data_IF_282347294950
#
_entry.id   IF_282347294950
#
_cell.length_a   1.000
_cell.length_b   1.000
_cell.length_c   1.000
_cell.angle_alpha   90.00
_cell.angle_beta   90.00
_cell.angle_gamma   90.00
#
_symmetry.space_group_name_H-M   'P 1'
#
loop_
_entity.id
_entity.type
_entity.pdbx_description
1 polymer ?
#
# COMPACT_ATOMS: atom_id res chain seq x y z
N UNK A 1 -3.67 25.22 -1.76
CA UNK A 1 -2.97 23.88 -1.70
C UNK A 1 -3.71 22.31 -1.39
N UNK A 2 -4.02 21.60 -3.26
CA UNK A 2 -4.84 20.53 -3.22
C UNK A 2 -3.75 19.25 -2.42
N UNK A 3 -2.61 19.31 -2.33
CA UNK A 3 -1.07 18.46 -2.64
C UNK A 3 -0.85 19.31 -0.89
N UNK A 4 -0.76 17.72 -0.17
CA UNK A 4 -0.39 17.65 0.89
C UNK A 4 1.46 17.16 0.77
N UNK A 5 1.88 18.21 2.07
CA UNK A 5 3.28 17.88 2.23
C UNK A 5 3.63 16.72 2.72
N UNK A 6 2.46 15.63 3.28
CA UNK A 6 2.77 14.97 4.01
C UNK A 6 1.79 13.63 3.65
N UNK A 7 2.03 12.58 3.55
CA UNK A 7 1.13 11.23 3.19
C UNK A 7 -0.20 11.57 4.01
N UNK A 8 -1.77 11.76 3.35
CA UNK A 8 -2.65 11.47 3.14
C UNK A 8 -3.41 10.08 4.37
N UNK A 9 -3.37 9.93 5.31
CA UNK A 9 -4.18 8.57 5.88
C UNK A 9 -5.27 8.52 5.39
N UNK A 10 -5.63 7.43 5.09
CA UNK A 10 -7.34 6.37 4.57
C UNK A 10 -7.42 5.60 5.74
N UNK A 11 -8.66 5.39 6.39
CA UNK A 11 -9.56 4.83 7.17
C UNK A 11 -10.62 4.71 7.11
N UNK A 12 -11.79 4.13 8.14
CA UNK A 12 -12.55 3.63 8.20
C UNK A 12 -12.64 3.12 9.30
N UNK A 13 -13.56 3.67 10.19
CA UNK A 13 -13.71 3.72 11.88
C UNK A 13 -14.33 2.32 11.89
N UNK A 14 -15.74 1.85 10.62
CA UNK A 14 -16.31 0.65 10.59
C UNK A 14 -16.81 0.49 9.59
N UNK A 15 -17.10 -0.79 9.23
CA UNK A 15 -17.40 -1.26 7.37
C UNK A 15 -18.72 -0.53 6.46
N UNK A 16 -19.66 0.14 7.87
CA UNK A 16 -20.98 0.75 7.73
C UNK A 16 -20.40 2.36 7.29
N UNK A 17 -19.18 3.14 7.81
CA UNK A 17 -19.12 4.18 7.26
C UNK A 17 -18.15 4.21 6.07
N UNK A 18 -18.39 6.11 5.61
CA UNK A 18 -17.65 6.41 4.72
C UNK A 18 -16.06 5.95 5.16
N UNK A 19 -15.43 6.06 3.92
CA UNK A 19 -14.04 6.50 4.00
C UNK A 19 -13.19 8.16 4.21
N UNK A 20 -12.60 8.23 5.52
CA UNK A 20 -12.22 9.06 6.01
C UNK A 20 -10.71 9.44 5.50
N UNK A 21 -10.19 10.63 5.62
CA UNK A 21 -9.06 11.13 5.31
C UNK A 21 -7.98 12.17 6.13
N UNK A 22 -7.43 11.70 6.70
CA UNK A 22 -6.48 12.86 7.51
C UNK A 22 -5.12 12.73 6.76
N UNK A 23 -5.02 14.21 6.96
CA UNK A 23 -3.62 14.87 6.33
C UNK A 23 -2.85 15.41 7.46
N UNK A 24 -1.72 15.34 7.96
CA UNK A 24 -0.92 16.07 9.17
C UNK A 24 -0.42 17.45 8.47
N UNK A 25 -0.46 18.19 9.00
CA UNK A 25 -0.42 20.11 8.95
C UNK A 25 -1.39 20.48 7.83
N UNK A 26 -2.51 19.90 7.57
CA UNK A 26 -3.45 20.78 6.86
C UNK A 26 -3.79 22.20 6.90
N UNK A 27 -3.99 22.83 5.72
CA UNK A 27 -4.37 24.26 5.65
C UNK A 27 -5.69 24.49 6.34
N UNK A 28 -6.03 25.39 6.96
CA UNK A 28 -7.08 25.20 7.35
C UNK A 28 -8.26 25.57 6.46
N UNK A 29 -8.07 25.46 4.80
CA UNK A 29 -8.73 25.65 4.07
C UNK A 29 -9.09 24.57 3.09
N UNK A 30 -8.60 23.41 3.37
CA UNK A 30 -8.57 22.12 2.49
C UNK A 30 -10.21 21.28 2.86
N UNK A 31 -10.83 21.38 1.90
CA UNK A 31 -12.18 20.59 2.07
C UNK A 31 -12.08 19.97 2.79
N UNK A 32 -13.50 19.94 3.97
CA UNK A 32 -13.83 18.70 4.28
C UNK A 32 -14.46 17.72 3.31
N UNK A 33 -13.39 16.73 2.93
CA UNK A 33 -13.33 15.66 1.67
C UNK A 33 -14.54 14.93 1.88
N UNK A 34 -15.82 14.93 3.03
CA UNK A 34 -17.03 13.85 3.16
C UNK A 34 -17.25 13.05 2.07
N UNK A 35 -16.24 11.88 1.38
CA UNK A 35 -17.05 11.68 0.62
C UNK A 35 -18.35 11.16 -0.13
N UNK A 36 -19.56 11.32 1.31
CA UNK A 36 -20.72 11.35 1.82
C UNK A 36 -21.33 12.52 0.96
N UNK A 37 -20.53 13.73 0.75
CA UNK A 37 -21.37 14.75 0.46
C UNK A 37 -21.23 16.22 -0.70
N UNK A 38 -20.13 14.55 -1.47
CA UNK A 38 -20.06 15.27 -2.75
C UNK A 38 -20.76 15.31 -3.73
N UNK A 39 -22.00 14.37 -3.93
CA UNK A 39 -22.93 14.66 -4.77
C UNK A 39 -23.91 16.15 -4.76
N UNK A 40 -23.62 16.96 -4.18
CA UNK A 40 -24.00 18.58 -4.53
C UNK A 40 -23.45 19.76 -5.47
N UNK A 41 -22.07 19.41 -5.16
CA UNK A 41 -21.41 20.11 -5.26
C UNK A 41 -19.78 20.24 -6.95
N UNK A 42 -20.59 20.93 -7.96
CA UNK A 42 -20.30 22.15 -9.07
C UNK A 42 -18.80 21.40 -9.79
N UNK A 43 -19.12 22.25 -11.07
CA UNK A 43 -18.24 21.82 -12.48
C UNK A 43 -16.73 21.53 -11.85
N UNK A 44 -16.23 21.52 -11.16
CA UNK A 44 -15.17 21.71 -10.92
C UNK A 44 -14.78 20.77 -10.32
N UNK A 45 -14.90 19.89 -10.00
CA UNK A 45 -14.82 18.12 -9.78
C UNK A 45 -13.91 17.86 -11.04
N UNK A 46 -13.83 17.68 -12.23
CA UNK A 46 -13.45 17.41 -13.24
C UNK A 46 -11.81 18.26 -13.09
N UNK A 47 -11.47 19.36 -12.23
CA UNK A 47 -10.56 19.90 -12.47
C UNK A 47 -9.34 19.70 -10.80
N UNK A 48 -10.59 19.21 -9.77
CA UNK A 48 -10.16 19.32 -8.56
C UNK A 48 -9.75 17.47 -7.96
N UNK A 49 -10.19 16.90 -8.52
CA UNK A 49 -10.10 15.83 -8.53
C UNK A 49 -8.45 14.64 -9.04
N UNK A 50 -8.01 15.03 -9.99
CA UNK A 50 -7.14 14.81 -11.14
C UNK A 50 -5.78 15.49 -10.03
N UNK A 51 -5.99 16.16 -9.62
CA UNK A 51 -4.78 17.29 -8.55
C UNK A 51 -5.15 16.18 -7.24
N UNK A 52 -5.86 15.87 -6.87
CA UNK A 52 -5.92 15.23 -5.53
C UNK A 52 -5.65 13.92 -5.49
N UNK A 53 -6.09 13.07 -6.40
CA UNK A 53 -5.86 12.06 -6.68
C UNK A 53 -4.44 11.03 -7.28
N UNK A 54 -4.01 12.21 -7.56
CA UNK A 54 -2.29 12.56 -8.62
C UNK A 54 -1.76 12.73 -8.23
N UNK A 55 -1.65 13.61 -7.45
CA UNK A 55 -0.62 14.46 -6.55
C UNK A 55 -0.05 13.83 -5.66
N UNK A 56 -0.87 13.51 -4.09
CA UNK A 56 -0.84 13.14 -3.23
C UNK A 56 -0.27 12.28 -3.11
N UNK A 57 0.70 11.19 -1.79
CA UNK A 57 0.61 10.07 -1.31
C UNK A 57 -0.64 8.93 -0.90
N UNK A 58 -0.98 8.53 -0.54
CA UNK A 58 -2.43 7.66 0.08
C UNK A 58 -1.41 6.52 0.85
N UNK A 59 -2.01 6.96 2.63
CA UNK A 59 -1.48 5.95 3.55
C UNK A 59 -2.89 5.08 3.86
N UNK A 60 -2.60 3.92 3.20
CA UNK A 60 -3.71 2.96 4.26
C UNK A 60 -3.23 2.31 4.90
N UNK A 61 -1.67 2.12 5.45
CA UNK A 61 -1.10 1.41 6.59
C UNK A 61 -2.07 1.28 7.75
N UNK A 62 -2.53 -0.05 8.24
CA UNK A 62 -3.28 0.06 9.25
C UNK A 62 -2.39 -1.22 10.26
N UNK A 63 -1.76 -0.83 11.22
CA UNK A 63 -1.08 -1.75 11.93
C UNK A 63 -1.96 -2.81 12.84
N UNK A 64 -3.19 -1.99 13.37
CA UNK A 64 -3.89 -1.59 14.46
C UNK A 64 -5.11 -2.98 14.26
N UNK A 65 -6.47 -2.92 13.26
CA UNK A 65 -7.20 -3.24 12.66
C UNK A 65 -7.79 -4.32 11.76
N UNK A 66 -6.48 -5.15 11.37
CA UNK A 66 -6.14 -6.19 10.24
C UNK A 66 -7.47 -6.14 9.23
N UNK A 67 -8.20 -4.59 8.75
CA UNK A 67 -9.35 -4.77 7.81
C UNK A 67 -8.60 -3.38 6.86
N UNK A 68 -7.29 -3.48 6.58
CA UNK A 68 -6.74 -2.69 5.55
C UNK A 68 -6.92 -3.35 4.11
N UNK A 69 -6.74 -4.38 4.10
CA UNK A 69 -7.76 -4.93 2.11
C UNK A 69 -9.38 -4.45 2.05
N UNK A 70 -10.15 -4.41 2.98
CA UNK A 70 -11.20 -4.09 3.17
C UNK A 70 -11.29 -2.25 2.98
N UNK A 71 -10.50 -1.86 3.66
CA UNK A 71 -9.95 -0.42 3.68
C UNK A 71 -10.05 0.04 2.01
N UNK A 72 -8.64 -0.83 1.76
CA UNK A 72 -8.21 -0.67 0.05
C UNK A 72 -9.24 -0.92 -1.11
N UNK A 73 -10.20 -2.20 -0.81
CA UNK A 73 -11.56 -2.20 -1.34
C UNK A 73 -12.43 -1.06 -1.05
N UNK A 74 -12.71 -0.93 -0.38
CA UNK A 74 -13.78 0.54 -0.17
C UNK A 74 -13.24 1.63 -0.84
N UNK A 75 -12.17 1.57 -0.62
CA UNK A 75 -11.27 2.99 -1.02
C UNK A 75 -10.94 3.38 -2.61
N UNK A 76 -11.03 2.43 -3.08
CA UNK A 76 -10.34 2.22 -4.22
C UNK A 76 -12.39 1.77 -5.44
N UNK A 77 -13.04 1.21 -4.70
CA UNK A 77 -14.45 0.39 -5.35
C UNK A 77 -15.61 1.70 -5.24
N UNK A 78 -15.22 2.33 -4.18
CA UNK A 78 -16.39 3.93 -3.41
C UNK A 78 -16.91 4.68 -5.16
N UNK A 79 -17.86 4.73 -5.18
CA UNK A 79 -19.01 5.30 -6.49
C UNK A 79 -17.86 5.79 -7.57
N UNK A 80 -17.01 6.50 -7.57
CA UNK A 80 -16.54 6.74 -8.83
C UNK A 80 -14.62 6.05 -8.55
N UNK A 81 -14.73 4.60 -9.38
CA UNK A 81 -13.86 4.28 -9.96
C UNK A 81 -12.62 4.12 -10.70
N UNK A 82 -13.64 5.89 -11.30
CA UNK A 82 -12.36 6.76 -11.52
C UNK A 82 -11.84 7.43 -11.22
N UNK A 83 -11.59 7.96 -10.04
CA UNK A 83 -10.58 8.42 -9.11
C UNK A 83 -9.82 7.55 -8.67
N UNK A 84 -9.73 5.91 -8.75
CA UNK A 84 -8.48 5.09 -8.08
C UNK A 84 -7.62 5.09 -9.22
N UNK A 85 -8.10 5.26 -10.56
CA UNK A 85 -7.33 5.19 -11.80
C UNK A 85 -6.36 6.58 -12.07
N UNK A 86 -6.70 7.47 -10.98
CA UNK A 86 -5.73 8.60 -10.71
C UNK A 86 -4.65 8.86 -10.20
N UNK A 87 -4.43 7.68 -8.67
CA UNK A 87 -3.64 7.52 -7.95
C UNK A 87 -2.64 7.26 -8.86
N UNK A 88 -1.67 7.93 -8.06
CA UNK A 88 0.05 7.76 -8.81
C UNK A 88 0.91 7.41 -7.36
N UNK A 89 0.58 7.46 -6.51
CA UNK A 89 1.11 7.09 -5.17
C UNK A 89 0.52 6.52 -3.87
N UNK A 90 0.68 5.08 -3.31
CA UNK A 90 0.23 4.60 -2.09
C UNK A 90 1.11 4.10 -1.11
N UNK A 91 0.81 4.25 -0.19
CA UNK A 91 0.94 2.96 1.28
C UNK A 91 0.51 2.10 1.83
N UNK A 92 0.85 0.63 1.48
CA UNK A 92 0.04 0.07 1.95
C UNK A 92 1.24 -1.38 2.93
N UNK A 93 0.46 -1.92 4.12
CA UNK A 93 1.07 -2.79 4.67
C UNK A 93 1.75 -3.76 3.90
N UNK A 94 3.13 -4.30 3.94
CA UNK A 94 3.61 -5.24 2.82
C UNK A 94 2.72 -6.89 3.49
N UNK A 95 2.48 -7.90 1.71
CA UNK A 95 1.26 -8.99 2.07
C UNK A 95 1.85 -9.54 2.80
N UNK A 96 1.01 -10.14 3.68
CA UNK A 96 1.16 -10.93 4.17
C UNK A 96 1.78 -12.80 3.95
N UNK A 97 2.97 -12.36 4.21
CA UNK A 97 2.83 -14.49 4.15
C UNK A 97 2.87 -15.71 5.18
N UNK A 98 2.25 -16.55 4.37
CA UNK A 98 2.15 -17.28 5.69
C UNK A 98 2.40 -19.05 4.92
N UNK A 99 3.05 -19.91 5.88
CA UNK A 99 2.87 -21.49 5.52
C UNK A 99 1.92 -21.99 4.87
N UNK A 100 2.30 -22.68 3.61
CA UNK A 100 1.11 -23.03 3.01
C UNK A 100 0.87 -24.13 3.92
N UNK A 101 -1.03 -24.84 3.66
CA UNK A 101 -1.53 -25.82 4.00
C UNK A 101 -0.84 -27.05 3.81
N UNK A 102 -0.30 -27.54 5.11
CA UNK A 102 -0.07 -28.88 5.79
C UNK A 102 1.45 -28.96 4.74
N UNK A 103 1.97 -27.80 4.22
CA UNK A 103 3.68 -27.75 4.48
C UNK A 103 3.75 -26.38 4.98
N UNK A 104 4.21 -26.39 5.91
CA UNK A 104 5.14 -25.22 7.33
C UNK A 104 6.50 -24.62 6.54
N UNK A 105 7.19 -25.40 5.66
CA UNK A 105 8.05 -25.03 5.10
C UNK A 105 8.09 -24.32 4.04
N UNK A 106 7.22 -24.41 3.56
CA UNK A 106 6.42 -23.12 2.01
C UNK A 106 5.93 -22.03 2.25
N UNK A 107 6.33 -21.02 1.81
CA UNK A 107 5.58 -19.80 2.34
C UNK A 107 4.94 -19.16 0.98
N UNK A 108 4.18 -18.78 1.44
CA UNK A 108 2.80 -18.13 0.40
C UNK A 108 2.41 -16.79 0.56
N UNK A 109 1.91 -16.19 -0.13
CA UNK A 109 1.00 -15.06 -0.27
C UNK A 109 -0.04 -15.55 0.17
N UNK A 110 -0.50 -14.52 1.50
CA UNK A 110 -1.79 -15.07 1.63
C UNK A 110 -3.18 -14.48 1.34
N UNK A 111 -4.43 -15.25 0.89
CA UNK A 111 -5.29 -14.81 0.14
C UNK A 111 -5.55 -13.22 0.17
N UNK A 112 -5.85 -12.88 1.43
CA UNK A 112 -5.54 -11.18 1.92
C UNK A 112 -4.66 -10.71 0.95
N UNK A 113 -3.43 -10.74 1.24
CA UNK A 113 -2.21 -10.08 0.15
C UNK A 113 -2.19 -10.32 -0.83
N UNK A 114 -2.79 -11.52 -1.39
CA UNK A 114 -2.69 -11.83 -2.96
C UNK A 114 -4.61 -11.06 -3.51
N UNK A 115 -5.32 -10.47 -2.61
CA UNK A 115 -6.82 -9.90 -3.22
C UNK A 115 -6.11 -8.30 -2.95
N UNK A 116 -5.73 -7.92 -2.06
CA UNK A 116 -4.66 -6.49 -2.19
C UNK A 116 -3.91 -6.21 -3.16
N UNK A 117 -3.21 -6.87 -3.75
CA UNK A 117 -2.33 -7.01 -5.28
C UNK A 117 -3.06 -6.80 -6.33
N UNK A 118 -4.18 -7.50 -6.18
CA UNK A 118 -5.71 -7.77 -7.44
C UNK A 118 -5.88 -6.69 -7.46
N UNK A 119 -6.54 -5.82 -6.46
CA UNK A 119 -7.23 -4.54 -6.27
C UNK A 119 -6.44 -3.52 -6.60
N UNK A 120 -4.96 -3.28 -6.59
CA UNK A 120 -4.13 -2.50 -6.88
C UNK A 120 -3.92 -2.72 -8.83
N UNK A 121 -4.11 -3.73 -9.20
CA UNK A 121 -4.02 -3.95 -10.26
C UNK A 121 -5.16 -3.97 -11.18
N UNK A 122 -6.42 -4.09 -10.51
CA UNK A 122 -7.29 -3.52 -11.56
C UNK A 122 -8.07 -2.25 -10.94
N UNK A 123 -7.53 -1.77 -10.67
CA UNK A 123 -8.25 -0.12 -10.39
C UNK A 123 -7.11 0.79 -10.52
N UNK A 124 -5.93 0.97 -9.76
CA UNK A 124 -4.80 1.51 -10.20
C UNK A 124 -3.79 1.61 -11.54
N UNK A 125 -4.32 2.38 -12.29
CA UNK A 125 -3.77 2.19 -13.79
C UNK A 125 -2.13 3.13 -14.31
N UNK A 126 -2.56 4.13 -13.20
CA UNK A 126 -1.42 5.18 -13.18
C UNK A 126 -0.62 5.43 -11.71
N UNK A 127 -0.60 4.25 -11.26
CA UNK A 127 0.34 4.15 -9.58
C UNK A 127 1.34 3.81 -10.33
N UNK A 128 2.14 4.90 -10.04
CA UNK A 128 3.92 4.68 -10.17
C UNK A 128 4.89 4.52 -9.21
N UNK A 129 3.92 4.80 -8.27
CA UNK A 129 5.16 4.79 -6.54
C UNK A 129 3.85 3.58 -5.80
N UNK A 130 4.87 2.26 -5.34
CA UNK A 130 4.16 1.96 -3.72
C UNK A 130 5.27 1.66 -2.63
N UNK A 131 4.63 1.83 -1.83
CA UNK A 131 5.38 1.54 -0.47
C UNK A 131 4.53 0.41 0.44
N UNK A 132 5.74 -0.53 0.46
CA UNK A 132 5.09 -1.26 1.64
C UNK A 132 5.64 -1.10 2.76
N UNK A 133 4.67 -1.04 4.25
CA UNK A 133 5.22 -1.36 5.32
C UNK A 133 5.57 -2.64 5.64
N UNK A 134 6.49 -3.11 6.36
CA UNK A 134 7.18 -4.07 7.29
C UNK A 134 6.92 -4.13 8.35
N UNK A 135 6.31 -4.50 9.26
CA UNK A 135 6.07 -4.37 10.92
C UNK A 135 5.86 -6.24 11.54
N UNK A 136 5.99 -6.13 12.54
CA UNK A 136 5.91 -7.38 13.15
C UNK A 136 4.83 -8.33 12.87
N UNK A 137 3.46 -7.85 12.95
CA UNK A 137 2.57 -8.59 12.38
C UNK A 137 2.91 -9.43 10.76
N UNK A 138 3.42 -8.69 9.65
CA UNK A 138 2.89 -9.65 8.65
C UNK A 138 4.57 -9.59 8.49
N UNK A 139 5.63 -9.68 8.30
CA UNK A 139 6.41 -10.42 7.98
C UNK A 139 7.52 -11.45 8.77
N UNK A 140 6.92 -11.55 9.49
CA UNK A 140 7.63 -13.22 10.47
C UNK A 140 8.76 -14.16 9.62
N UNK A 141 8.79 -13.68 8.47
CA UNK A 141 9.56 -14.54 7.88
C UNK A 141 10.66 -14.36 6.64
N UNK A 142 10.81 -12.56 6.74
CA UNK A 142 11.73 -11.53 6.41
C UNK A 142 12.58 -11.41 6.92
N UNK A 143 12.65 -11.70 8.51
CA UNK A 143 13.31 -10.96 9.80
C UNK A 143 14.24 -12.36 10.46
N UNK A 144 14.92 -11.96 11.03
CA UNK A 144 16.04 -12.58 11.75
C UNK A 144 17.27 -13.58 11.26
N UNK A 145 18.45 -14.17 12.15
CA UNK A 145 19.10 -15.11 11.53
C UNK A 145 18.96 -16.18 10.43
N UNK A 146 19.99 -16.69 9.91
CA UNK A 146 20.04 -17.95 8.33
C UNK A 146 19.97 -18.68 8.95
N UNK A 147 19.30 -19.09 10.20
CA UNK A 147 19.23 -20.22 10.78
C UNK A 147 18.15 -21.39 10.25
N UNK A 148 17.14 -20.58 9.14
CA UNK A 148 15.46 -20.94 8.43
C UNK A 148 16.17 -21.21 6.71
N UNK A 149 15.17 -21.42 5.94
CA UNK A 149 15.67 -22.36 4.56
C UNK A 149 14.91 -20.33 4.32
N UNK A 150 16.13 -20.24 3.58
CA UNK A 150 16.20 -18.92 2.89
C UNK A 150 15.13 -18.97 1.76
N UNK A 151 15.52 -20.19 1.49
CA UNK A 151 14.61 -20.30 -0.22
C UNK A 151 12.71 -20.32 -0.25
N UNK A 152 12.74 -21.02 0.60
CA UNK A 152 10.83 -20.59 0.42
C UNK A 152 10.67 -18.76 1.23
N UNK A 153 10.92 -18.39 1.62
CA UNK A 153 11.04 -16.69 1.64
C UNK A 153 11.71 -16.11 0.45
N UNK A 154 12.40 -16.53 -0.36
CA UNK A 154 12.95 -16.38 -1.95
C UNK A 154 11.86 -16.40 -3.03
N UNK A 155 10.89 -17.54 -2.63
CA UNK A 155 9.89 -17.92 -3.46
C UNK A 155 8.95 -17.17 -3.50
N UNK A 156 8.37 -16.79 -2.24
CA UNK A 156 7.42 -15.88 -1.43
C UNK A 156 7.71 -14.81 -2.21
N UNK A 157 8.88 -13.81 -1.79
CA UNK A 157 9.24 -12.52 -2.61
C UNK A 157 9.10 -12.69 -4.19
N UNK A 158 9.46 -13.49 -4.48
CA UNK A 158 9.48 -14.20 -6.37
C UNK A 158 7.72 -13.71 -6.78
N UNK A 159 6.98 -14.43 -5.94
CA UNK A 159 5.31 -14.40 -6.29
C UNK A 159 5.12 -13.16 -5.95
N UNK A 160 5.59 -12.18 -5.16
CA UNK A 160 5.53 -10.45 -5.05
C UNK A 160 5.54 -9.59 -5.94
N UNK A 161 6.79 -9.90 -6.28
CA UNK A 161 7.03 -9.52 -7.50
C UNK A 161 6.61 -9.54 -8.98
N UNK A 162 5.88 -11.05 -8.88
CA UNK A 162 5.42 -11.45 -10.19
C UNK A 162 4.45 -11.14 -9.96
N UNK A 163 3.53 -10.55 -9.52
CA UNK A 163 2.26 -9.96 -8.73
C UNK A 163 2.51 -8.49 -9.65
N UNK A 164 3.49 -7.81 -8.48
CA UNK A 164 3.62 -5.92 -9.03
C UNK A 164 3.98 -5.83 -10.37
N UNK A 165 4.93 -7.09 -11.25
CA UNK A 165 5.19 -6.57 -12.19
C UNK A 165 4.06 -6.20 -12.93
N UNK A 166 2.80 -6.83 -12.96
CA UNK A 166 1.80 -6.99 -13.41
C UNK A 166 0.96 -5.35 -13.77
N UNK A 167 1.29 -4.34 -12.74
CA UNK A 167 1.02 -3.01 -12.51
C UNK A 167 2.13 -2.63 -13.90
N UNK A 168 1.49 -1.99 -15.14
CA UNK A 168 2.46 -1.62 -16.03
C UNK A 168 2.93 -0.45 -15.55
N UNK A 169 2.48 1.12 -15.05
CA UNK A 169 2.72 2.51 -14.34
C UNK A 169 3.67 2.65 -13.05
N UNK A 170 3.91 0.98 -12.71
CA UNK A 170 4.61 1.16 -11.11
C UNK A 170 6.00 1.16 -11.65
N UNK A 171 6.52 2.22 -11.20
CA UNK A 171 8.04 2.37 -11.63
C UNK A 171 9.05 2.09 -10.68
N UNK A 172 8.31 2.39 -8.74
CA UNK A 172 9.06 2.42 -8.11
C UNK A 172 8.12 1.83 -6.77
N UNK A 173 9.22 0.75 -6.19
CA UNK A 173 8.59 -0.10 -5.25
C UNK A 173 9.75 0.06 -4.29
N UNK A 174 8.87 0.55 -3.28
CA UNK A 174 9.77 1.30 -1.58
C UNK A 174 9.36 0.24 -0.93
N UNK A 175 10.17 -0.58 -0.05
CA UNK A 175 9.86 -1.34 1.42
C UNK A 175 10.49 -0.73 2.57
N UNK A 176 9.62 -0.09 3.06
CA UNK A 176 10.05 0.47 4.66
C UNK A 176 10.05 -0.88 5.54
N UNK A 177 11.49 -1.06 6.30
CA UNK A 177 11.15 -1.94 7.80
C UNK A 177 11.26 -0.97 8.88
N UNK A 178 9.70 -0.79 9.54
CA UNK A 178 9.85 -0.49 11.04
C UNK A 178 10.27 -0.99 12.02
N UNK A 179 10.81 -2.97 11.53
CA UNK A 179 10.81 -3.69 12.77
C UNK A 179 12.05 -4.52 12.37
N UNK A 180 13.12 -4.86 12.88
CA UNK A 180 14.67 -5.30 13.01
C UNK A 180 14.88 -4.83 11.19
N UNK A 181 16.59 -5.52 11.18
CA UNK A 181 16.84 -5.53 10.39
C UNK A 181 16.41 -6.39 9.65
N UNK A 182 15.98 -6.30 7.79
CA UNK A 182 16.03 -7.31 7.16
C UNK A 182 17.26 -8.62 6.95
N UNK A 183 17.27 -9.37 6.81
CA UNK A 183 18.23 -10.52 6.37
C UNK A 183 18.96 -10.06 5.06
N UNK A 184 20.53 -10.38 5.20
CA UNK A 184 21.30 -9.55 3.65
C UNK A 184 20.51 -10.19 2.61
N UNK A 185 20.38 -11.83 2.51
CA UNK A 185 20.01 -12.38 1.79
C UNK A 185 18.49 -12.01 1.05
N UNK A 186 17.26 -11.50 1.78
CA UNK A 186 16.43 -11.30 1.60
C UNK A 186 16.90 -9.35 1.13
N UNK A 187 17.14 -8.57 1.37
CA UNK A 187 17.92 -7.57 0.79
C UNK A 187 18.38 -7.32 -0.26
N UNK A 188 19.48 -8.41 -0.63
CA UNK A 188 19.99 -8.38 -1.70
C UNK A 188 18.85 -9.30 -3.08
N UNK A 189 17.88 -9.60 -2.60
CA UNK A 189 17.04 -10.63 -3.70
C UNK A 189 16.04 -8.66 -3.82
N UNK A 190 15.33 -8.37 -2.63
CA UNK A 190 14.60 -7.11 -3.42
C UNK A 190 14.81 -6.49 -3.63
N UNK A 191 16.42 -6.03 -3.39
CA UNK A 191 17.52 -5.04 -4.36
C UNK A 191 17.37 -5.76 -6.27
N UNK A 192 17.78 -6.93 -6.41
CA UNK A 192 17.62 -7.81 -7.42
C UNK A 192 16.24 -7.67 -8.68
N UNK A 193 15.32 -6.62 -7.75
CA UNK A 193 13.79 -6.94 -7.94
C UNK A 193 13.57 -5.31 -8.40
N UNK A 194 14.69 -4.43 -8.03
CA UNK A 194 14.82 -2.93 -8.19
C UNK A 194 14.21 -2.67 -6.82
N UNK A 195 13.95 -3.08 -6.29
CA UNK A 195 13.12 -2.45 -5.20
C UNK A 195 14.01 -1.57 -4.03
N UNK A 196 13.61 -0.61 -3.62
CA UNK A 196 14.10 0.14 -2.81
C UNK A 196 14.10 0.03 -1.52
N UNK A 197 14.68 -0.77 -0.71
CA UNK A 197 14.53 -1.24 0.76
C UNK A 197 15.30 0.06 1.51
N UNK A 198 14.56 0.33 2.71
CA UNK A 198 14.53 2.09 3.28
C UNK A 198 14.40 1.31 5.00
N UNK A 199 15.14 1.45 5.66
CA UNK A 199 14.99 1.70 7.36
C UNK A 199 13.83 3.03 8.14
N UNK A 200 13.31 2.59 8.86
CA UNK A 200 12.21 3.92 9.07
C UNK A 200 11.52 4.23 7.90
N UNK A 201 11.70 5.65 8.58
CA UNK A 201 11.37 6.97 7.29
C UNK A 201 12.61 7.70 6.68
N UNK A 202 13.46 7.02 6.68
CA UNK A 202 14.96 7.65 5.92
C UNK A 202 14.60 7.58 4.73
N UNK A 203 15.04 8.92 4.22
CA UNK A 203 14.66 9.34 2.03
C UNK A 203 13.61 10.28 1.71
N UNK A 204 13.05 10.47 3.29
CA UNK A 204 11.75 11.78 3.33
C UNK A 204 12.47 12.69 2.65
N UNK A 205 12.82 13.25 1.41
CA UNK A 205 13.77 14.40 0.94
C UNK A 205 12.94 15.50 -0.26
#
# INVERSE_FOLDING_TARGET
MLVASSPILVFQESPSQPIEFFAPGKPAQWPTLTLAKYQEYNDNEHKINPIFYGSNHFNLVDTTTRRETSILEAFLVSPTTAHARLLSHMSLSFPALEAAEGRPEVLGLTQDGMRALKLLQDNCANLTTLEFYVHEGNAFSLVGEPSGDLQSSCEALSQVDTQLKVIPSLKRIVIRYYYDRPNSGVMQLMQGFDWIVLMGDEGLA
#
